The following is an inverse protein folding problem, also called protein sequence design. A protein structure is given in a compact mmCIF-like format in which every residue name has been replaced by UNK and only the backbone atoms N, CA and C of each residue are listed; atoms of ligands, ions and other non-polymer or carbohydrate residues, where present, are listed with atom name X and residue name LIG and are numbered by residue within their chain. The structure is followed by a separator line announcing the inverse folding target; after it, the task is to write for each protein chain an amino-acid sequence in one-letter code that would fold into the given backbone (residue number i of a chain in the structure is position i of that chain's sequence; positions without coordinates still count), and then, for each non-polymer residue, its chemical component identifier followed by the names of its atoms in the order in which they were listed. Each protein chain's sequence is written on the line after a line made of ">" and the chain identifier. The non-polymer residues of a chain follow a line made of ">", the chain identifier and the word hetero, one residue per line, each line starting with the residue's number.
data_IF_843172643690
#
_entry.id   IF_843172643690
#
_cell.length_a   1.000
_cell.length_b   1.000
_cell.length_c   1.000
_cell.angle_alpha   90.00
_cell.angle_beta   90.00
_cell.angle_gamma   90.00
#
_symmetry.space_group_name_H-M   'P 1'
#
loop_
_entity.id
_entity.type
_entity.pdbx_description
1 polymer ?
#
# COMPACT_ATOMS: atom_id res chain seq x y z
N UNK A 1 -0.29 20.60 13.15
CA UNK A 1 0.30 19.68 13.29
C UNK A 1 0.16 18.70 12.41
N UNK A 2 1.47 17.88 11.96
CA UNK A 2 0.92 16.87 10.41
C UNK A 2 0.48 15.89 10.86
N UNK A 3 -0.39 14.83 10.42
CA UNK A 3 -1.04 14.05 10.56
C UNK A 3 0.08 12.89 11.07
N UNK A 4 -0.35 12.06 11.36
CA UNK A 4 0.49 10.97 12.41
C UNK A 4 0.80 9.92 11.28
N UNK A 5 -0.27 9.60 10.42
CA UNK A 5 0.39 9.15 9.24
C UNK A 5 1.00 9.10 8.14
N UNK A 6 1.09 10.19 8.10
CA UNK A 6 1.73 11.21 6.79
C UNK A 6 3.18 10.40 6.35
N UNK A 7 3.74 9.92 6.98
CA UNK A 7 5.12 9.71 6.96
C UNK A 7 5.34 7.90 5.90
N UNK A 8 4.06 7.80 6.40
CA UNK A 8 3.67 5.90 6.15
C UNK A 8 3.94 6.20 3.73
N UNK A 9 4.20 5.03 3.35
CA UNK A 9 4.39 5.14 2.32
C UNK A 9 3.35 3.93 1.51
N UNK A 10 3.40 3.35 0.14
CA UNK A 10 2.70 2.29 -0.50
C UNK A 10 2.69 1.25 0.13
N UNK A 11 4.01 0.74 1.01
CA UNK A 11 4.02 -0.22 1.59
C UNK A 11 3.03 -0.57 2.80
N UNK A 12 2.22 0.47 3.22
CA UNK A 12 0.88 0.58 3.97
C UNK A 12 -0.27 0.92 3.15
N UNK A 13 0.03 0.57 1.90
CA UNK A 13 -1.68 1.59 1.24
C UNK A 13 -2.34 0.22 1.02
N UNK A 14 -3.66 -0.06 1.22
CA UNK A 14 -4.46 -1.09 1.14
C UNK A 14 -4.75 -1.35 -0.93
N UNK A 15 -4.37 -0.36 -1.31
CA UNK A 15 -4.35 -0.18 -2.61
C UNK A 15 -3.41 -0.77 -3.40
N UNK A 16 -2.11 -1.30 -2.78
CA UNK A 16 -0.87 -1.79 -3.01
C UNK A 16 -0.56 -2.88 -3.76
N UNK A 17 -0.78 -3.40 -4.95
CA UNK A 17 -0.39 -4.28 -5.23
C UNK A 17 1.08 -5.25 -5.43
N UNK A 18 1.36 -5.57 -4.67
CA UNK A 18 2.28 -6.92 -4.58
C UNK A 18 2.14 -7.99 -5.37
N UNK A 19 2.02 -7.98 -6.38
CA UNK A 19 2.60 -9.04 -7.69
C UNK A 19 3.92 -9.07 -8.19
N UNK A 20 4.82 -9.91 -7.61
CA UNK A 20 6.11 -10.77 -7.18
C UNK A 20 6.69 -10.07 -8.74
N UNK A 21 7.40 -9.00 -8.38
CA UNK A 21 9.03 -8.99 -8.62
C UNK A 21 10.42 -8.94 -7.12
N UNK A 22 9.34 -9.94 -6.66
CA UNK A 22 10.37 -11.05 -5.59
C UNK A 22 11.01 -11.67 -6.67
N UNK A 23 12.55 -11.13 -6.55
CA UNK A 23 13.15 -12.28 -7.75
C UNK A 23 13.40 -14.06 -7.39
N UNK A 24 12.30 -14.59 -7.53
CA UNK A 24 12.56 -16.29 -7.35
C UNK A 24 12.96 -17.02 -7.68
N UNK A 25 13.76 -16.29 -9.16
CA UNK A 25 14.21 -17.29 -10.49
C UNK A 25 16.13 -17.67 -9.89
N UNK A 26 16.18 -17.92 -9.13
CA UNK A 26 17.29 -18.63 -8.87
C UNK A 26 17.08 -20.42 -9.24
N UNK A 27 16.44 -20.09 -10.36
CA UNK A 27 16.37 -21.66 -11.24
C UNK A 27 16.31 -21.17 -12.68
N UNK A 28 17.53 -21.25 -13.23
CA UNK A 28 17.73 -21.45 -14.16
C UNK A 28 18.69 -20.27 -15.14
N UNK A 29 19.45 -19.21 -14.20
CA UNK A 29 19.98 -18.44 -15.03
C UNK A 29 21.60 -18.47 -14.46
N UNK A 30 22.71 -18.23 -15.06
CA UNK A 30 24.23 -18.40 -15.04
C UNK A 30 24.38 -17.36 -14.12
N UNK A 31 25.34 -17.51 -12.81
CA UNK A 31 25.58 -16.36 -11.88
C UNK A 31 26.75 -15.47 -12.54
N UNK A 32 26.86 -15.79 -13.98
CA UNK A 32 27.50 -13.98 -14.49
C UNK A 32 26.44 -12.97 -14.76
N UNK A 33 25.37 -13.09 -15.33
CA UNK A 33 24.20 -12.10 -15.28
C UNK A 33 23.97 -11.42 -13.69
N UNK A 34 23.66 -12.52 -13.27
CA UNK A 34 23.37 -12.03 -11.27
C UNK A 34 24.39 -10.80 -11.10
N UNK A 35 25.38 -10.52 -11.26
CA UNK A 35 26.32 -9.65 -10.65
C UNK A 35 25.99 -8.22 -10.94
N UNK A 36 25.47 -8.16 -12.15
CA UNK A 36 25.16 -7.02 -13.07
C UNK A 36 24.04 -6.44 -12.10
N UNK A 37 23.21 -6.70 -11.39
CA UNK A 37 21.94 -5.87 -10.80
C UNK A 37 21.88 -6.12 -9.12
N UNK A 38 22.28 -4.32 -8.99
CA UNK A 38 22.35 -3.97 -7.79
C UNK A 38 21.11 -4.24 -7.23
N UNK A 39 21.44 -5.37 -6.08
CA UNK A 39 20.56 -5.53 -4.84
C UNK A 39 18.72 -5.24 -4.90
N UNK A 40 17.97 -6.40 -5.88
CA UNK A 40 16.87 -6.49 -5.67
C UNK A 40 15.86 -5.42 -5.32
N UNK A 41 15.66 -4.42 -6.04
CA UNK A 41 14.75 -3.43 -6.25
C UNK A 41 12.85 -3.83 -5.90
N UNK A 42 12.46 -4.05 -5.01
CA UNK A 42 11.10 -4.38 -4.90
C UNK A 42 10.33 -3.17 -5.56
N UNK A 43 9.60 -3.27 -6.97
CA UNK A 43 8.83 -2.58 -7.37
C UNK A 43 7.36 -3.04 -6.82
N UNK A 44 6.46 -1.77 -7.11
CA UNK A 44 4.75 -2.33 -6.54
C UNK A 44 4.12 -1.51 -7.96
N UNK A 45 2.82 -2.08 -7.61
CA UNK A 45 1.72 -1.47 -8.81
C UNK A 45 0.61 -0.43 -7.48
N UNK A 46 0.05 -0.13 -8.10
CA UNK A 46 -0.86 0.77 -7.27
C UNK A 46 -2.51 0.78 -8.01
N UNK A 47 -3.68 -0.12 -7.75
CA UNK A 47 -4.57 -0.37 -8.01
C UNK A 47 -5.44 0.39 -8.14
N UNK A 48 -5.55 1.83 -7.52
CA UNK A 48 -6.14 3.03 -7.93
C UNK A 48 -5.68 4.06 -9.15
N UNK A 49 -4.03 3.87 -9.22
CA UNK A 49 -3.52 4.48 -10.05
C UNK A 49 -2.63 3.78 -11.15
N UNK A 50 -3.56 2.86 -12.01
CA UNK A 50 -2.52 1.70 -13.24
C UNK A 50 -1.75 2.07 -14.15
N UNK A 51 -2.31 3.74 -14.34
CA UNK A 51 -1.20 4.69 -15.39
C UNK A 51 0.04 4.73 -14.53
N UNK A 52 0.59 4.32 -13.10
CA UNK A 52 1.67 4.78 -13.02
C UNK A 52 2.92 3.49 -13.23
N UNK A 53 2.30 2.34 -13.48
CA UNK A 53 3.05 1.12 -13.96
C UNK A 53 3.64 0.93 -12.45
N UNK A 54 4.69 -0.29 -12.64
CA UNK A 54 5.70 -0.31 -11.69
C UNK A 54 6.89 0.63 -11.19
N UNK A 55 6.80 0.92 -10.01
CA UNK A 55 7.57 2.12 -8.95
C UNK A 55 7.90 1.39 -7.61
N UNK A 56 8.90 2.17 -7.38
CA UNK A 56 9.59 1.89 -5.87
C UNK A 56 8.36 2.34 -4.92
N UNK A 57 8.64 1.86 -3.74
CA UNK A 57 7.28 2.41 -2.66
C UNK A 57 7.83 3.48 -2.10
N UNK A 58 8.28 4.09 -2.65
CA UNK A 58 9.40 5.88 -1.72
C UNK A 58 8.03 6.77 -1.70
N UNK A 59 7.13 7.05 -2.25
CA UNK A 59 6.05 7.85 -1.90
C UNK A 59 5.39 7.58 -0.71
N UNK A 60 5.18 9.15 0.31
CA UNK A 60 4.45 9.36 1.06
C UNK A 60 2.95 9.38 1.26
N UNK A 61 2.13 8.76 2.14
CA UNK A 61 0.51 9.20 1.83
C UNK A 61 0.58 10.79 1.95
N UNK A 62 1.43 11.99 2.39
CA UNK A 62 1.35 13.19 2.44
C UNK A 62 1.19 13.91 0.98
N UNK A 63 2.23 12.99 0.13
CA UNK A 63 2.42 13.69 -0.96
C UNK A 63 1.42 12.65 -2.15
N UNK A 64 0.70 11.04 -1.95
CA UNK A 64 -0.04 10.68 -2.81
C UNK A 64 -1.56 11.53 -2.89
N UNK A 65 -1.86 11.78 -4.26
CA UNK A 65 -3.38 12.45 -4.06
C UNK A 65 -4.83 11.57 -3.88
N UNK A 66 -4.23 10.12 -3.14
CA UNK A 66 -5.39 9.27 -3.16
C UNK A 66 -5.44 9.39 -1.81
N UNK A 67 -4.51 9.86 -0.63
CA UNK A 67 -4.71 9.95 0.62
C UNK A 67 -5.03 11.58 1.19
N UNK A 68 -6.41 11.62 1.44
CA UNK A 68 -7.43 13.22 2.11
C UNK A 68 -7.34 13.33 2.95
N UNK A 69 -7.07 14.20 3.99
CA UNK A 69 -7.35 14.24 5.36
C UNK A 69 -8.53 14.19 5.80
N UNK A 70 -8.10 13.84 7.18
CA UNK A 70 -9.33 13.08 7.94
C UNK A 70 -9.16 13.62 9.19
N UNK A 71 -10.91 13.47 10.29
CA UNK A 71 -10.46 13.96 11.37
C UNK A 71 -9.13 13.17 12.77
N UNK A 72 -8.64 12.00 12.11
CA UNK A 72 -7.57 11.34 12.90
C UNK A 72 -6.26 11.09 12.03
N UNK A 73 -7.03 11.76 10.91
CA UNK A 73 -5.30 11.16 10.06
C UNK A 73 -5.33 11.31 8.41
N UNK A 74 -4.81 11.16 7.57
CA UNK A 74 -4.81 10.89 6.21
C UNK A 74 -5.85 9.49 5.73
N UNK A 75 -6.74 9.34 5.23
CA UNK A 75 -7.43 8.52 4.75
C UNK A 75 -7.73 8.50 3.12
N UNK A 76 -7.76 7.15 2.52
CA UNK A 76 -7.89 7.17 1.23
C UNK A 76 -9.37 7.76 0.63
N UNK A 77 -9.44 7.90 -0.62
CA UNK A 77 -10.19 8.71 -0.72
C UNK A 77 -11.58 7.62 -1.66
N UNK A 78 -12.32 7.48 -1.04
CA UNK A 78 -13.51 6.88 -1.32
C UNK A 78 -13.53 5.45 -0.64
N UNK A 79 -12.88 5.49 0.21
CA UNK A 79 -12.45 3.84 0.85
C UNK A 79 -13.58 2.91 1.63
N UNK A 80 -13.68 2.19 1.20
CA UNK A 80 -14.57 1.31 1.51
C UNK A 80 -14.10 0.33 2.54
N UNK A 81 -14.95 -0.11 3.63
CA UNK A 81 -14.77 -1.29 4.78
C UNK A 81 -15.29 -2.40 5.30
N UNK A 82 -14.92 -3.69 5.07
CA UNK A 82 -15.92 -4.40 5.59
C UNK A 82 -15.55 -4.87 7.52
N UNK A 83 -16.41 -5.18 7.85
CA UNK A 83 -16.28 -5.40 9.24
C UNK A 83 -16.80 -7.00 9.60
N UNK A 84 -16.10 -7.41 9.72
CA UNK A 84 -16.28 -8.86 9.94
C UNK A 84 -16.43 -8.79 11.66
N UNK A 85 -17.54 -9.95 11.79
CA UNK A 85 -18.08 -9.95 12.94
C UNK A 85 -19.55 -8.68 13.40
N UNK A 86 -20.08 -7.77 12.62
CA UNK A 86 -20.59 -6.60 12.93
C UNK A 86 -21.64 -6.72 13.82
N UNK A 87 -22.20 -7.82 14.03
CA UNK A 87 -23.38 -8.13 14.92
C UNK A 87 -22.44 -7.92 16.71
N UNK A 88 -21.14 -8.10 16.79
CA UNK A 88 -20.72 -8.68 17.97
C UNK A 88 -20.64 -6.89 18.79
N UNK A 89 -20.13 -6.97 19.51
CA UNK A 89 -20.02 -5.36 20.52
C UNK A 89 -19.09 -4.79 19.98
N UNK A 90 -17.51 -5.27 19.19
CA UNK A 90 -16.60 -4.20 18.68
C UNK A 90 -16.63 -3.82 17.29
N UNK A 91 -17.44 -4.83 16.87
CA UNK A 91 -17.94 -4.37 15.33
C UNK A 91 -19.03 -3.28 14.87
N UNK A 92 -20.11 -3.91 16.00
CA UNK A 92 -21.52 -2.72 16.03
C UNK A 92 -21.15 -1.63 16.26
N UNK A 93 -20.52 -1.42 17.02
CA UNK A 93 -19.83 0.03 17.54
C UNK A 93 -19.08 0.88 16.73
N UNK A 94 -18.25 0.05 16.35
CA UNK A 94 -17.17 0.65 14.96
C UNK A 94 -18.47 0.90 14.05
N UNK A 95 -19.02 0.03 13.47
CA UNK A 95 -19.87 -0.05 12.30
C UNK A 95 -20.77 1.91 12.59
N UNK A 96 -21.06 2.25 13.86
CA UNK A 96 -22.09 2.97 14.33
C UNK A 96 -20.92 3.98 14.18
N UNK A 97 -19.72 4.26 14.15
CA UNK A 97 -18.80 4.85 14.35
C UNK A 97 -18.30 5.47 13.07
N UNK A 98 -18.67 4.81 11.80
CA UNK A 98 -17.86 4.79 10.82
C UNK A 98 -19.59 5.47 10.09
N UNK A 99 -20.69 5.26 10.00
CA UNK A 99 -21.81 5.65 9.58
C UNK A 99 -22.23 6.55 10.36
#
# INVERSE_FOLDING_TARGET
>A
MKPHNAHKTCWNCPAAIFKGNVDFRACGQSMEDIKSIEEGQIVIECNRRPELGHFEPSITFEQCPEWIPFPYGLMLKDMRVMILGIDGYLGWTLALKLG
#
